data_IF_734182565920
#
_entry.id   IF_734182565920
#
_cell.length_a   1.000
_cell.length_b   1.000
_cell.length_c   1.000
_cell.angle_alpha   90.00
_cell.angle_beta   90.00
_cell.angle_gamma   90.00
#
_symmetry.space_group_name_H-M   'P 1'
#
loop_
_entity.id
_entity.type
_entity.pdbx_description
1 polymer ?
#
# COMPACT_ATOMS: atom_id res chain seq x y z
N UNK A 1 13.03 -13.21 -19.29
CA UNK A 1 12.19 -14.16 -18.30
C UNK A 1 11.38 -15.12 -18.83
N UNK A 2 11.07 -16.52 -18.02
CA UNK A 2 9.99 -16.65 -18.44
C UNK A 2 8.33 -16.12 -18.45
N UNK A 3 7.40 -15.85 -19.12
CA UNK A 3 6.55 -15.34 -19.29
C UNK A 3 5.71 -15.41 -17.78
N UNK A 4 5.06 -14.53 -17.19
CA UNK A 4 4.63 -14.63 -16.16
C UNK A 4 3.52 -14.56 -16.28
N UNK A 5 2.82 -15.64 -14.77
CA UNK A 5 1.35 -16.02 -14.87
C UNK A 5 0.09 -14.93 -15.40
N UNK A 6 -0.73 -15.40 -15.70
CA UNK A 6 -1.84 -15.02 -15.71
C UNK A 6 -2.05 -14.33 -14.62
N UNK A 7 -2.36 -15.01 -13.46
CA UNK A 7 -3.12 -14.38 -12.23
C UNK A 7 -1.72 -14.53 -11.06
N UNK A 8 -1.74 -13.74 -10.67
CA UNK A 8 -0.63 -13.41 -9.34
C UNK A 8 -1.33 -13.48 -7.93
N UNK A 9 -1.58 -14.01 -6.83
CA UNK A 9 -2.00 -14.30 -5.46
C UNK A 9 -0.80 -13.86 -4.64
N UNK A 10 -1.24 -12.69 -3.86
CA UNK A 10 -0.34 -12.82 -2.48
C UNK A 10 -1.14 -12.63 -1.09
N UNK A 11 -0.53 -12.83 -0.33
CA UNK A 11 -1.68 -12.47 1.03
C UNK A 11 -0.41 -11.90 2.18
N UNK A 12 -0.83 -10.54 2.85
CA UNK A 12 -0.20 -9.72 3.59
C UNK A 12 -1.10 -10.10 4.78
N UNK A 13 -0.34 -10.25 6.44
CA UNK A 13 -1.01 -9.65 7.41
C UNK A 13 -1.65 -8.58 7.34
N UNK A 14 -2.80 -8.17 8.48
CA UNK A 14 -3.28 -7.05 8.63
C UNK A 14 -2.09 -5.59 8.94
N UNK A 15 -1.54 -4.49 8.18
CA UNK A 15 -0.96 -3.97 8.55
C UNK A 15 -1.89 -2.42 9.02
N UNK A 16 -2.37 -2.58 10.18
CA UNK A 16 -3.55 -1.94 10.39
C UNK A 16 -2.89 -0.60 11.46
N UNK A 17 -3.64 0.65 11.63
CA UNK A 17 -3.44 1.50 11.70
C UNK A 17 -4.36 1.77 12.98
N UNK A 18 -4.31 0.62 14.06
CA UNK A 18 -4.92 0.39 15.27
C UNK A 18 -3.91 -0.90 15.90
N UNK A 19 -4.81 -1.50 16.14
CA UNK A 19 -4.41 -3.27 16.79
C UNK A 19 -3.04 -3.74 16.22
N UNK A 20 -2.93 -3.13 15.28
CA UNK A 20 -0.94 -3.84 14.65
C UNK A 20 -0.02 -2.18 14.66
N UNK A 21 -0.31 -1.48 14.60
CA UNK A 21 0.14 0.15 14.13
C UNK A 21 1.87 0.06 15.35
N UNK A 22 1.66 -0.57 16.13
CA UNK A 22 2.77 -0.71 17.13
C UNK A 22 4.11 -1.40 16.44
N UNK A 23 3.56 -2.54 15.59
CA UNK A 23 4.58 -3.59 14.62
C UNK A 23 4.50 -2.90 13.82
N UNK A 24 4.20 -2.14 13.12
CA UNK A 24 3.88 -1.44 11.65
C UNK A 24 4.90 -0.01 11.88
N UNK A 25 5.13 0.47 12.97
CA UNK A 25 5.66 1.70 13.62
C UNK A 25 7.00 1.33 13.66
N UNK A 26 6.91 -0.33 14.33
CA UNK A 26 8.59 -0.88 14.64
C UNK A 26 9.29 -0.75 13.18
N UNK A 27 8.75 -1.26 12.06
CA UNK A 27 9.25 -1.49 11.06
C UNK A 27 9.62 -0.30 9.61
N UNK A 28 8.83 0.87 10.59
CA UNK A 28 8.68 1.92 9.83
C UNK A 28 10.41 3.05 9.98
N UNK A 29 10.80 4.14 9.18
CA UNK A 29 11.45 4.81 10.38
C UNK A 29 10.27 6.08 10.14
N UNK A 30 10.63 5.99 11.49
CA UNK A 30 9.97 7.04 12.54
C UNK A 30 10.73 8.70 11.90
N UNK A 31 11.46 8.66 11.99
CA UNK A 31 12.22 9.99 11.71
C UNK A 31 11.47 10.47 10.39
N UNK A 32 11.42 9.80 9.27
CA UNK A 32 11.15 10.47 7.88
C UNK A 32 9.87 9.97 7.77
N UNK A 33 8.87 9.54 9.04
CA UNK A 33 7.53 9.34 8.99
C UNK A 33 7.21 11.52 9.58
N UNK A 34 8.03 11.42 10.42
CA UNK A 34 7.75 12.89 11.44
C UNK A 34 8.12 13.97 10.03
N UNK A 35 9.26 13.72 9.77
CA UNK A 35 9.64 14.76 9.11
C UNK A 35 8.37 15.21 7.26
N UNK A 36 8.00 14.04 6.80
CA UNK A 36 7.21 14.18 6.02
C UNK A 36 5.23 14.63 6.81
N UNK A 37 5.00 14.48 7.85
CA UNK A 37 3.70 14.74 8.52
C UNK A 37 4.45 16.15 8.85
N UNK A 38 5.35 16.83 8.64
CA UNK A 38 6.02 18.36 9.15
C UNK A 38 5.37 18.30 10.93
N UNK A 39 6.21 16.86 11.72
CA UNK A 39 5.44 16.99 13.14
C UNK A 39 6.66 16.37 13.75
N UNK A 40 6.69 16.29 15.13
CA UNK A 40 8.17 16.16 15.87
C UNK A 40 8.20 14.21 15.95
N UNK A 41 9.44 13.96 16.11
CA UNK A 41 9.23 11.93 16.37
C UNK A 41 8.77 11.61 17.64
N UNK A 42 8.50 12.66 18.86
CA UNK A 42 7.91 12.40 19.94
C UNK A 42 7.02 12.79 19.62
N UNK A 43 5.99 13.02 18.62
CA UNK A 43 4.96 13.44 18.41
C UNK A 43 4.43 12.23 17.85
N UNK A 44 4.70 11.70 16.72
CA UNK A 44 4.33 10.53 16.12
C UNK A 44 4.46 9.20 17.25
N UNK A 45 5.67 9.06 17.83
CA UNK A 45 5.64 8.16 18.85
C UNK A 45 4.63 8.00 20.27
N UNK A 46 4.11 9.19 20.43
CA UNK A 46 3.06 9.99 21.38
C UNK A 46 1.77 9.39 20.87
N UNK A 47 1.46 9.82 18.97
CA UNK A 47 0.29 9.42 18.90
C UNK A 47 0.16 7.26 18.73
N UNK A 48 1.30 7.02 17.99
CA UNK A 48 0.96 5.98 18.07
C UNK A 48 1.01 4.79 19.27
N UNK A 49 1.35 5.35 20.48
CA UNK A 49 1.03 4.91 21.78
C UNK A 49 -0.51 5.07 22.16
N UNK A 50 -0.75 5.94 21.60
CA UNK A 50 -2.30 6.37 21.89
C UNK A 50 -3.45 5.46 21.00
N UNK A 51 -3.03 5.72 19.99
CA UNK A 51 -4.03 4.76 19.30
C UNK A 51 -4.35 3.29 19.61
N UNK A 52 -2.89 2.54 19.92
CA UNK A 52 -2.65 1.32 20.38
C UNK A 52 -3.78 0.78 21.77
N UNK A 53 -3.19 2.19 22.80
CA UNK A 53 -3.96 2.19 23.79
C UNK A 53 -5.53 2.27 23.88
N UNK A 54 -5.74 3.09 23.11
CA UNK A 54 -7.16 3.62 22.84
C UNK A 54 -7.80 3.64 21.26
N UNK A 55 -7.79 2.22 20.93
CA UNK A 55 -8.16 1.69 19.13
C UNK A 55 -9.70 2.92 18.60
N UNK A 56 -9.91 3.42 19.51
CA UNK A 56 -11.36 3.98 18.96
C UNK A 56 -11.28 6.06 18.61
N UNK A 57 -9.66 5.81 19.11
CA UNK A 57 -8.96 7.22 18.42
C UNK A 57 -9.00 7.60 17.41
N UNK A 58 -9.64 8.69 17.04
CA UNK A 58 -9.70 9.29 15.95
C UNK A 58 -9.03 10.87 15.47
N UNK A 59 -7.81 10.68 14.38
CA UNK A 59 -7.07 12.06 14.32
C UNK A 59 -8.58 13.54 13.53
N UNK A 60 -8.51 14.69 13.90
CA UNK A 60 -8.65 15.53 13.62
C UNK A 60 -8.49 15.78 12.36
N UNK A 61 -9.76 16.07 11.54
CA UNK A 61 -9.22 16.81 10.12
C UNK A 61 -8.51 18.09 10.00
N UNK A 62 -7.62 18.04 9.34
CA UNK A 62 -6.50 19.42 9.48
C UNK A 62 -5.54 19.22 10.63
N UNK A 63 -5.37 18.05 11.49
CA UNK A 63 -4.48 18.07 12.57
C UNK A 63 -3.02 17.67 11.96
N UNK A 64 -2.07 17.70 12.83
CA UNK A 64 -1.07 16.94 12.99
C UNK A 64 -1.16 15.32 12.86
N UNK A 65 -2.06 14.93 13.66
CA UNK A 65 -2.43 13.85 14.35
C UNK A 65 -2.91 13.01 13.15
N UNK A 66 -3.88 14.19 11.75
CA UNK A 66 -4.23 13.19 10.29
C UNK A 66 -3.06 13.16 9.44
N UNK A 67 -2.19 13.99 9.57
CA UNK A 67 -0.48 14.03 8.50
C UNK A 67 0.02 12.44 9.24
N UNK A 68 -0.06 12.48 10.60
CA UNK A 68 0.88 11.48 11.08
C UNK A 68 0.18 9.89 10.41
N UNK A 69 -1.16 9.91 10.70
CA UNK A 69 -1.68 8.57 9.87
C UNK A 69 -1.43 8.53 8.53
N UNK A 70 -2.07 9.65 7.69
CA UNK A 70 -1.64 9.57 6.19
C UNK A 70 -0.32 9.43 5.91
N UNK A 71 1.05 9.50 6.63
CA UNK A 71 2.52 8.73 6.46
C UNK A 71 2.47 7.42 6.69
N UNK A 72 2.06 7.06 8.22
CA UNK A 72 1.92 5.75 8.34
C UNK A 72 0.79 4.64 7.88
N UNK A 73 0.05 5.20 7.30
CA UNK A 73 -0.87 4.53 5.97
C UNK A 73 -0.24 4.03 4.76
N UNK A 74 0.90 5.59 4.14
CA UNK A 74 1.58 5.44 3.36
C UNK A 74 2.29 4.56 3.12
N UNK A 75 3.46 4.50 4.26
CA UNK A 75 4.48 3.52 4.95
C UNK A 75 3.93 1.98 4.78
N UNK A 76 2.77 1.83 5.32
CA UNK A 76 2.16 0.45 5.59
C UNK A 76 1.69 -0.11 4.15
N UNK A 77 1.30 0.71 3.12
CA UNK A 77 1.03 0.91 1.30
C UNK A 77 2.42 0.15 1.05
N UNK A 78 3.53 0.95 1.63
CA UNK A 78 4.79 0.44 0.76
C UNK A 78 5.77 -0.58 1.70
N UNK A 79 5.27 -0.69 2.43
CA UNK A 79 5.90 -2.48 3.22
C UNK A 79 5.33 -3.59 2.84
N UNK A 80 3.64 -3.48 2.94
CA UNK A 80 3.02 -4.28 1.65
C UNK A 80 3.39 -4.96 0.15
N UNK A 81 3.85 -3.77 -0.48
CA UNK A 81 4.35 -3.85 -1.88
C UNK A 81 5.46 -4.52 -1.98
N UNK A 82 6.26 -3.64 -0.78
CA UNK A 82 7.80 -4.39 -0.96
C UNK A 82 8.08 -6.32 -0.48
N UNK A 83 7.34 -6.56 0.35
CA UNK A 83 7.41 -7.81 0.88
C UNK A 83 6.16 -8.10 -0.40
N UNK A 84 5.86 -8.18 -1.27
CA UNK A 84 5.17 -8.81 -2.14
C UNK A 84 5.62 -8.68 -3.50
N UNK A 85 6.05 -7.43 -4.18
CA UNK A 85 6.71 -7.48 -5.12
C UNK A 85 7.98 -8.45 -5.43
N UNK A 86 8.37 -8.10 -6.52
CA UNK A 86 10.10 -8.98 -7.21
C UNK A 86 10.84 -8.09 -6.99
N UNK A 87 11.83 -8.84 -6.10
CA UNK A 87 13.25 -8.01 -6.56
C UNK A 87 14.32 -8.56 -7.24
N UNK A 88 14.79 -6.94 -8.15
CA UNK A 88 16.22 -6.96 -8.67
C UNK A 88 17.35 -7.61 -7.83
N UNK A 89 18.05 -8.69 -8.62
CA UNK A 89 19.11 -8.93 -7.53
C UNK A 89 20.55 -9.28 -8.76
N UNK A 90 21.61 -8.81 -8.85
CA UNK A 90 22.70 -8.67 -9.23
C UNK A 90 23.27 -10.26 -9.37
N UNK A 91 23.18 -10.59 -10.32
CA UNK A 91 23.81 -12.50 -10.72
C UNK A 91 25.04 -11.96 -11.60
N UNK A 92 26.25 -12.49 -11.17
CA UNK A 92 27.38 -12.68 -11.59
C UNK A 92 27.38 -14.08 -12.58
N UNK A 93 27.59 -13.48 -14.05
CA UNK A 93 28.02 -15.28 -14.94
C UNK A 93 29.54 -15.06 -15.19
N UNK A 94 29.88 -16.26 -15.84
CA UNK A 94 30.89 -16.11 -16.62
C UNK A 94 31.09 -15.25 -17.75
N UNK A 95 30.03 -14.91 -18.67
CA UNK A 95 29.12 -13.96 -19.27
C UNK A 95 29.65 -12.04 -18.67
N UNK A 96 29.28 -12.23 -17.15
CA UNK A 96 29.33 -10.73 -16.94
C UNK A 96 28.37 -10.47 -16.12
N UNK A 97 28.37 -9.12 -15.48
CA UNK A 97 27.07 -8.65 -14.68
C UNK A 97 25.34 -8.96 -15.23
N UNK A 98 24.78 -10.08 -14.87
CA UNK A 98 23.60 -9.78 -15.16
C UNK A 98 22.16 -9.10 -13.81
N UNK A 99 21.39 -8.51 -14.42
CA UNK A 99 19.82 -8.33 -13.53
C UNK A 99 18.79 -9.33 -13.65
N UNK A 100 19.18 -10.60 -12.54
CA UNK A 100 17.69 -11.26 -12.36
C UNK A 100 16.78 -10.80 -11.40
N UNK A 101 15.35 -11.10 -11.42
CA UNK A 101 13.81 -10.65 -10.75
C UNK A 101 13.71 -11.86 -9.93
N UNK A 102 13.66 -11.92 -9.03
CA UNK A 102 12.86 -12.68 -8.28
C UNK A 102 12.01 -12.62 -7.93
N UNK A 103 10.72 -13.23 -7.57
CA UNK A 103 9.42 -12.83 -7.35
C UNK A 103 8.76 -12.59 -8.40
N UNK A 104 7.61 -11.16 -8.09
CA UNK A 104 6.59 -11.07 -9.16
C UNK A 104 6.86 -9.58 -9.43
N UNK A 105 7.04 -9.66 -10.61
CA UNK A 105 6.62 -8.33 -11.58
C UNK A 105 5.65 -7.55 -11.15
N UNK A 106 5.66 -6.46 -10.72
CA UNK A 106 4.46 -5.49 -10.48
C UNK A 106 4.74 -4.13 -11.42
N UNK A 107 5.88 -4.43 -12.09
CA UNK A 107 5.96 -2.86 -12.97
C UNK A 107 5.14 -2.48 -13.67
N UNK A 108 3.84 -3.26 -14.20
CA UNK A 108 2.92 -2.86 -15.40
C UNK A 108 1.46 -3.39 -15.04
N UNK A 109 1.45 -3.44 -13.66
CA UNK A 109 0.40 -2.92 -12.60
C UNK A 109 -0.66 -1.84 -13.42
N UNK A 110 -1.50 -1.65 -13.91
CA UNK A 110 -2.36 -0.31 -13.89
C UNK A 110 -3.25 -0.16 -13.07
N UNK A 111 -3.73 -0.59 -11.90
CA UNK A 111 -4.25 -0.27 -11.31
C UNK A 111 -4.17 -0.60 -9.85
N UNK A 112 -4.02 0.19 -9.04
CA UNK A 112 -4.14 -0.18 -6.97
C UNK A 112 -5.59 0.39 -6.48
N UNK A 113 -6.03 -0.68 -6.08
CA UNK A 113 -7.34 -0.61 -5.19
C UNK A 113 -7.46 -0.18 -4.55
N UNK A 114 -7.42 1.24 -3.59
CA UNK A 114 -7.34 1.10 -2.35
C UNK A 114 -8.59 0.87 -1.24
N UNK A 115 -8.84 0.41 -0.07
CA UNK A 115 -10.15 -0.21 0.86
C UNK A 115 -9.34 -0.11 2.29
N UNK A 116 -10.03 0.22 2.83
CA UNK A 116 -10.21 0.55 3.98
C UNK A 116 -10.03 2.17 4.92
N UNK A 117 -10.01 2.19 6.16
CA UNK A 117 -10.85 3.43 6.48
C UNK A 117 -9.76 4.14 6.50
N UNK A 118 -8.75 4.31 6.58
CA UNK A 118 -7.40 5.48 6.85
C UNK A 118 -7.31 5.69 5.43
N UNK A 119 -7.81 4.97 4.44
CA UNK A 119 -7.67 5.57 2.95
C UNK A 119 -8.92 6.08 2.44
N UNK A 120 -10.04 5.71 2.85
CA UNK A 120 -11.08 5.80 2.33
C UNK A 120 -11.82 7.71 2.85
N UNK A 121 -11.43 7.43 4.24
CA UNK A 121 -11.79 8.84 5.12
C UNK A 121 -10.25 9.73 5.17
N UNK A 122 -9.36 9.55 4.46
CA UNK A 122 -8.17 10.40 4.23
C UNK A 122 -8.74 11.90 3.26
N UNK A 123 -8.43 12.49 2.78
CA UNK A 123 -8.45 14.46 2.21
C UNK A 123 -7.30 13.97 1.15
N UNK A 124 -6.62 12.71 1.12
CA UNK A 124 -5.64 12.69 -0.12
C UNK A 124 -5.34 10.70 -0.35
N UNK A 125 -6.11 10.38 -0.55
CA UNK A 125 -6.28 8.93 -0.31
C UNK A 125 -5.34 8.74 -1.84
N UNK A 126 -5.37 9.08 -2.94
CA UNK A 126 -4.08 8.93 -3.78
C UNK A 126 -2.23 9.48 -3.14
N UNK A 127 -2.59 9.68 -2.47
CA UNK A 127 -0.86 10.41 -1.81
C UNK A 127 -0.87 9.28 -0.79
N UNK A 128 -1.49 8.10 -0.34
CA UNK A 128 -1.21 7.39 0.83
C UNK A 128 -1.62 6.04 -0.33
N UNK A 129 -2.11 5.94 -1.66
CA UNK A 129 -1.78 4.90 -2.39
C UNK A 129 -0.45 5.14 -3.28
N UNK A 130 0.49 6.10 -3.26
CA UNK A 130 1.68 6.01 -4.15
C UNK A 130 2.70 5.62 -2.94
N UNK A 131 2.62 5.51 -2.13
CA UNK A 131 3.49 4.24 -1.27
C UNK A 131 3.41 3.57 -1.82
N UNK A 132 2.75 2.75 -3.04
CA UNK A 132 2.50 1.41 -3.76
C UNK A 132 3.91 1.72 -4.71
N UNK A 133 3.82 2.88 -5.33
CA UNK A 133 4.51 2.83 -6.77
C UNK A 133 6.12 2.89 -6.28
N UNK A 134 6.59 2.68 -7.57
CA UNK A 134 7.82 2.52 -7.48
C UNK A 134 8.99 4.14 -7.18
N UNK A 135 10.28 4.07 -6.99
CA UNK A 135 11.12 5.04 -6.02
C UNK A 135 11.72 5.29 -7.59
N UNK A 136 12.04 6.13 -8.06
CA UNK A 136 12.93 6.42 -9.39
C UNK A 136 14.74 6.21 -8.45
N UNK A 137 14.66 6.53 -7.59
CA UNK A 137 15.69 6.27 -6.72
C UNK A 137 15.89 4.93 -6.39
N UNK A 138 15.25 3.94 -6.39
CA UNK A 138 15.38 2.57 -5.71
C UNK A 138 14.88 1.28 -7.13
N UNK A 139 15.78 0.91 -7.56
CA UNK A 139 16.02 -0.11 -8.60
C UNK A 139 15.76 -1.50 -7.99
N UNK A 140 14.92 -1.47 -6.91
CA UNK A 140 15.42 -3.02 -6.07
C UNK A 140 13.98 -3.28 -6.22
N UNK A 141 12.96 -3.31 -6.04
CA UNK A 141 12.01 -3.46 -5.91
C UNK A 141 10.91 -3.78 -7.31
N UNK A 142 10.72 -4.16 -8.38
CA UNK A 142 9.56 -4.43 -9.28
C UNK A 142 8.50 -3.43 -8.66
N UNK A 143 8.13 -3.03 -8.44
CA UNK A 143 6.94 -2.07 -7.66
C UNK A 143 6.32 -1.73 -8.94
N UNK A 144 4.75 -0.93 -9.06
CA UNK A 144 3.85 -0.37 -10.06
C UNK A 144 4.77 0.76 -10.53
N UNK A 145 5.11 1.26 -11.88
CA UNK A 145 5.63 2.52 -12.59
C UNK A 145 4.68 3.05 -12.64
N UNK A 146 3.58 3.26 -12.75
CA UNK A 146 2.28 4.21 -13.43
C UNK A 146 1.27 3.44 -13.23
N UNK A 147 0.66 3.17 -12.18
CA UNK A 147 -0.51 2.89 -11.23
C UNK A 147 -1.60 3.65 -11.55
N UNK A 148 -3.08 3.73 -12.20
CA UNK A 148 -4.27 4.72 -11.94
C UNK A 148 -4.63 4.17 -10.34
N UNK A 149 -5.01 4.70 -9.49
CA UNK A 149 -5.54 4.94 -8.08
C UNK A 149 -6.84 4.95 -8.33
N UNK A 150 -7.19 3.59 -7.29
CA UNK A 150 -8.92 3.76 -7.55
C UNK A 150 -9.38 2.97 -5.59
N UNK A 151 -10.61 3.34 -5.85
CA UNK A 151 -11.13 3.50 -4.28
C UNK A 151 -12.77 3.18 -4.30
N UNK A 152 -12.42 1.61 -3.61
CA UNK A 152 -13.53 1.25 -2.92
C UNK A 152 -13.99 1.71 -1.67
N UNK A 153 -14.99 3.06 -1.90
CA UNK A 153 -15.66 3.56 -1.22
C UNK A 153 -16.80 2.75 0.06
N UNK A 154 -17.37 2.03 -1.40
CA UNK A 154 -18.53 1.05 -0.53
C UNK A 154 -18.21 -0.04 -0.34
N UNK A 155 -17.40 -0.65 -0.04
CA UNK A 155 -16.48 -2.32 0.24
C UNK A 155 -17.23 -3.19 -0.24
N UNK A 156 -17.36 -2.90 -1.62
CA UNK A 156 -18.28 -4.06 -2.73
C UNK A 156 -16.96 -5.06 -3.75
N UNK A 157 -15.82 -4.62 -3.39
CA UNK A 157 -14.67 -5.46 -4.22
C UNK A 157 -15.01 -6.77 -4.36
N UNK A 158 -15.30 -7.03 -3.19
CA UNK A 158 -14.88 -8.58 -2.17
C UNK A 158 -16.29 -9.28 -2.69
N UNK A 159 -17.64 -8.65 -2.61
CA UNK A 159 -18.66 -8.95 -3.58
C UNK A 159 -18.72 -9.26 -4.27
N UNK A 160 -18.17 -8.06 -5.05
CA UNK A 160 -18.01 -8.46 -6.92
C UNK A 160 -17.23 -9.46 -7.28
N UNK A 161 -16.20 -9.68 -6.33
CA UNK A 161 -15.33 -11.14 -6.53
C UNK A 161 -15.98 -12.13 -6.53
N UNK A 162 -17.40 -12.40 -5.60
CA UNK A 162 -18.09 -13.55 -5.64
C UNK A 162 -19.02 -13.68 -6.81
N UNK A 163 -19.66 -12.03 -6.97
CA UNK A 163 -20.91 -12.06 -8.18
C UNK A 163 -20.10 -12.36 -9.45
N UNK A 164 -18.60 -12.28 -9.93
CA UNK A 164 -17.77 -12.69 -10.83
C UNK A 164 -17.84 -13.95 -11.10
N UNK A 165 -18.25 -14.68 -10.17
CA UNK A 165 -17.71 -16.26 -10.44
C UNK A 165 -19.37 -16.78 -11.35
N UNK A 166 -19.90 -15.99 -11.41
CA UNK A 166 -21.44 -16.27 -11.92
C UNK A 166 -21.89 -15.86 -12.88
N UNK A 167 -21.92 -13.79 -13.03
CA UNK A 167 -21.98 -13.04 -13.94
C UNK A 167 -20.70 -11.95 -13.81
N UNK A 168 -20.14 -12.31 -14.64
CA UNK A 168 -18.22 -11.48 -14.68
C UNK A 168 -18.74 -10.39 -15.39
N UNK A 169 -19.86 -9.95 -16.08
CA UNK A 169 -19.90 -8.96 -17.13
C UNK A 169 -21.03 -8.08 -16.12
N UNK A 170 -21.80 -7.98 -15.48
CA UNK A 170 -22.40 -7.55 -14.10
C UNK A 170 -22.01 -6.91 -13.33
N UNK A 171 -20.81 -7.87 -12.62
CA UNK A 171 -20.01 -7.36 -11.78
C UNK A 171 -18.58 -6.57 -12.20
N UNK A 172 -17.98 -6.63 -13.08
CA UNK A 172 -17.43 -5.18 -14.16
C UNK A 172 -18.22 -4.18 -14.07
N UNK A 173 -19.58 -4.59 -14.39
CA UNK A 173 -20.04 -3.22 -15.07
C UNK A 173 -20.39 -2.11 -13.46
N UNK A 174 -20.76 -3.06 -12.23
CA UNK A 174 -20.88 -2.26 -11.27
C UNK A 174 -19.33 -1.91 -10.52
N UNK A 175 -18.45 -2.29 -11.20
CA UNK A 175 -17.40 -1.68 -10.43
C UNK A 175 -16.58 -0.97 -10.57
N UNK A 176 -17.13 -0.90 -12.23
CA UNK A 176 -16.93 0.44 -13.22
C UNK A 176 -17.65 1.72 -12.90
N UNK A 177 -18.89 1.74 -12.65
CA UNK A 177 -19.79 2.43 -11.49
C UNK A 177 -19.29 3.18 -10.15
N UNK A 178 -18.46 1.97 -9.17
CA UNK A 178 -18.85 2.18 -7.89
C UNK A 178 -17.73 2.59 -7.47
N UNK A 179 -16.44 1.79 -8.21
CA UNK A 179 -15.27 1.99 -7.69
C UNK A 179 -14.37 3.49 -8.36
N UNK A 180 -14.34 4.77 -7.87
CA UNK A 180 -13.67 6.01 -8.50
C UNK A 180 -12.28 6.31 -8.91
#
# INVERSE_FOLDING_TARGET
GLPEPYAKRTVEGDLGMRYSLSSLADELDLDAVADAAAAGRDQVEAWVRLCTEHPDTLAESGSVEQRIEEELARGAIRLAVERHCGVYQTVYTPCGQLFALTGKDLADVAYVVGIGGAIIHSEHPDYILEGSKADASDFTYAKPQHPSYKLDRRYIFASMGLLSAVNPELALRIMKAEII
#
